data_IF_616558556957
#
_entry.id   IF_616558556957
#
_cell.length_a   1.000
_cell.length_b   1.000
_cell.length_c   1.000
_cell.angle_alpha   90.00
_cell.angle_beta   90.00
_cell.angle_gamma   90.00
#
_symmetry.space_group_name_H-M   'P 1'
#
loop_
_entity.id
_entity.type
_entity.pdbx_description
1 polymer ?
#
# COMPACT_ATOMS: atom_id res chain seq x y z
N UNK A 1 0.89 3.31 -4.96
CA UNK A 1 1.63 2.92 -3.37
C UNK A 1 2.83 2.90 -2.91
N UNK A 2 3.87 2.08 -3.89
CA UNK A 2 5.02 1.93 -3.65
C UNK A 2 5.81 3.20 -3.14
N UNK A 3 5.46 4.77 -3.49
CA UNK A 3 5.66 5.61 -2.53
C UNK A 3 5.84 5.59 -0.99
N UNK A 4 4.87 4.91 -0.53
CA UNK A 4 4.51 4.46 0.93
C UNK A 4 5.85 3.98 1.90
N UNK A 5 6.31 3.47 1.35
CA UNK A 5 7.44 2.54 1.43
C UNK A 5 9.12 3.47 2.00
N UNK A 6 8.51 4.06 1.04
CA UNK A 6 10.07 5.01 0.89
C UNK A 6 10.31 5.66 2.60
N UNK A 7 9.42 6.41 3.27
CA UNK A 7 10.00 6.96 4.53
C UNK A 7 10.38 6.15 5.06
N UNK A 8 9.89 4.44 5.43
CA UNK A 8 10.96 3.49 6.40
C UNK A 8 12.12 3.09 5.54
N UNK A 9 12.11 3.17 4.18
CA UNK A 9 13.47 2.92 3.97
C UNK A 9 14.55 4.18 4.44
N UNK A 10 14.24 5.25 4.14
CA UNK A 10 14.85 6.30 5.18
C UNK A 10 15.02 6.22 6.02
N UNK A 11 14.13 5.65 7.45
CA UNK A 11 14.18 5.55 8.63
C UNK A 11 15.38 4.39 8.23
N UNK A 12 15.36 3.00 7.95
CA UNK A 12 16.41 2.38 7.98
C UNK A 12 18.33 2.68 7.97
N UNK A 13 18.02 3.83 6.96
CA UNK A 13 19.03 4.64 6.11
C UNK A 13 19.74 5.61 7.35
N UNK A 14 19.00 5.91 8.16
CA UNK A 14 19.59 6.84 8.81
C UNK A 14 19.45 8.52 8.62
N UNK A 15 18.23 8.37 7.60
CA UNK A 15 18.23 9.99 6.83
C UNK A 15 17.56 11.00 7.82
N UNK A 16 18.15 12.13 7.97
CA UNK A 16 17.61 13.43 8.55
C UNK A 16 16.41 13.51 8.54
N UNK A 17 15.87 14.00 9.66
CA UNK A 17 14.29 14.34 10.30
C UNK A 17 13.44 14.72 9.45
N UNK A 18 14.25 16.98 8.28
CA UNK A 18 14.17 16.89 7.58
C UNK A 18 13.31 15.94 6.31
N UNK A 19 14.58 14.84 5.72
CA UNK A 19 14.02 14.29 4.56
C UNK A 19 13.00 13.11 4.91
N UNK A 20 13.14 12.63 5.86
CA UNK A 20 11.77 11.57 6.45
C UNK A 20 10.65 12.59 6.27
N UNK A 21 10.41 13.90 7.11
CA UNK A 21 9.37 14.43 7.11
C UNK A 21 8.99 14.78 5.84
N UNK A 22 9.93 15.11 4.51
CA UNK A 22 9.32 15.54 3.35
C UNK A 22 8.53 14.22 2.22
N UNK A 23 9.59 13.04 2.88
CA UNK A 23 9.16 11.96 2.69
C UNK A 23 7.61 11.44 3.05
N UNK A 24 7.57 11.13 4.31
CA UNK A 24 6.22 11.04 4.73
C UNK A 24 5.31 11.95 3.96
N UNK A 25 5.51 13.21 3.89
CA UNK A 25 4.22 14.02 3.00
C UNK A 25 3.96 13.83 2.01
N UNK A 26 4.99 13.42 0.90
CA UNK A 26 4.66 12.26 -0.05
C UNK A 26 4.20 11.41 0.00
N UNK A 27 4.49 10.23 0.48
CA UNK A 27 3.75 9.12 0.60
C UNK A 27 2.68 9.60 1.44
N UNK A 28 2.07 9.90 2.08
CA UNK A 28 0.38 10.58 2.62
C UNK A 28 -0.07 11.13 1.43
N UNK A 29 0.19 11.82 0.79
CA UNK A 29 -0.31 12.82 -0.70
C UNK A 29 -0.53 11.31 -1.67
N UNK A 30 0.50 10.49 -1.77
CA UNK A 30 0.52 8.99 -3.02
C UNK A 30 -0.50 8.17 -2.30
N UNK A 31 -0.67 8.08 -0.94
CA UNK A 31 -1.64 6.78 -0.50
C UNK A 31 -3.28 7.62 -0.50
N UNK A 32 -3.69 8.87 -0.11
CA UNK A 32 -4.66 9.37 -0.08
C UNK A 32 -5.50 9.60 -1.98
N UNK A 33 -4.41 9.49 -2.86
CA UNK A 33 -4.67 9.42 -4.16
C UNK A 33 -4.86 8.17 -4.21
N UNK A 34 -4.56 7.29 -3.72
CA UNK A 34 -4.99 6.33 -4.34
C UNK A 34 -5.96 5.26 -3.55
N UNK A 35 -6.16 5.77 -2.56
CA UNK A 35 -7.75 5.52 -1.45
C UNK A 35 -8.58 6.05 -2.25
N UNK A 36 -8.69 7.15 -3.16
CA UNK A 36 -9.67 8.09 -3.58
C UNK A 36 -9.78 6.71 -5.24
N UNK A 37 -8.54 6.67 -5.85
CA UNK A 37 -9.20 6.22 -6.87
C UNK A 37 -9.15 4.21 -6.55
N UNK A 38 -9.24 3.95 -5.73
CA UNK A 38 -9.72 2.36 -5.06
C UNK A 38 -10.99 2.31 -4.92
N UNK A 39 -11.23 3.40 -4.35
CA UNK A 39 -12.58 3.45 -3.90
C UNK A 39 -13.48 3.73 -5.08
N UNK A 40 -13.53 4.05 -5.99
CA UNK A 40 -13.51 5.38 -7.18
C UNK A 40 -13.82 3.53 -8.21
N UNK A 41 -12.80 2.77 -8.36
CA UNK A 41 -12.90 1.18 -8.89
C UNK A 41 -13.49 0.60 -8.59
N UNK A 42 -13.39 0.36 -7.03
CA UNK A 42 -14.06 -0.68 -6.48
C UNK A 42 -16.19 -0.15 -6.54
N UNK A 43 -16.43 0.92 -6.42
CA UNK A 43 -17.72 1.15 -6.77
C UNK A 43 -18.35 1.15 -7.88
N UNK A 44 -16.93 1.32 -8.87
CA UNK A 44 -17.61 1.35 -10.46
C UNK A 44 -17.55 -0.26 -10.93
N UNK A 45 -17.01 -0.53 -10.34
CA UNK A 45 -16.92 -2.40 -11.30
C UNK A 45 -17.33 -3.41 -10.46
N UNK A 46 -17.52 -3.32 -9.32
CA UNK A 46 -17.88 -4.26 -8.42
C UNK A 46 -19.49 -4.10 -8.42
N UNK A 47 -20.89 -5.20 -8.76
CA UNK A 47 -21.44 -5.32 -9.10
C UNK A 47 -22.17 -5.00 -7.62
N UNK A 48 -23.67 -4.05 -7.23
CA UNK A 48 -23.52 -3.70 -6.03
C UNK A 48 -24.29 -5.05 -5.21
N UNK A 49 -24.73 -6.23 -5.74
CA UNK A 49 -25.10 -7.74 -4.52
C UNK A 49 -23.73 -8.08 -4.27
N UNK A 50 -22.29 -7.75 -4.75
CA UNK A 50 -21.39 -8.32 -4.44
C UNK A 50 -20.21 -7.49 -3.47
N UNK A 51 -20.91 -6.30 -3.24
CA UNK A 51 -19.85 -4.80 -2.83
C UNK A 51 -19.70 -5.25 -1.52
N UNK A 52 -20.90 -5.69 -0.58
CA UNK A 52 -20.75 -6.34 0.94
C UNK A 52 -19.47 -7.40 0.97
N UNK A 53 -19.78 -8.53 -0.05
CA UNK A 53 -18.86 -9.69 0.47
C UNK A 53 -17.29 -9.22 0.36
N UNK A 54 -17.38 -8.33 -1.39
CA UNK A 54 -15.74 -7.91 -1.87
C UNK A 54 -14.93 -7.27 -0.79
N UNK A 55 -15.79 -6.19 -0.04
CA UNK A 55 -15.37 -5.38 0.57
C UNK A 55 -15.07 -5.87 1.77
N UNK A 56 -15.91 -6.56 2.52
CA UNK A 56 -15.72 -8.00 3.48
C UNK A 56 -13.91 -8.33 3.67
N UNK A 57 -13.67 -8.85 2.36
CA UNK A 57 -12.40 -9.88 1.92
C UNK A 57 -11.48 -8.99 1.60
N UNK A 58 -11.48 -7.74 1.07
CA UNK A 58 -10.70 -6.54 1.00
C UNK A 58 -9.92 -5.99 2.14
N UNK A 59 -10.91 -5.71 3.21
CA UNK A 59 -10.87 -5.37 4.81
C UNK A 59 -10.49 -6.34 5.35
N UNK A 60 -10.61 -7.54 5.24
CA UNK A 60 -10.00 -8.66 6.22
C UNK A 60 -8.76 -8.97 5.88
N UNK A 61 -8.37 -8.97 4.45
CA UNK A 61 -6.99 -8.90 4.09
C UNK A 61 -5.80 -7.79 4.10
N UNK A 62 -6.64 -6.71 4.05
CA UNK A 62 -6.09 -5.27 4.59
C UNK A 62 -5.55 -5.57 6.16
N UNK A 63 -6.30 -6.14 7.11
CA UNK A 63 -6.06 -6.22 8.41
C UNK A 63 -5.33 -7.03 8.76
N UNK A 64 -5.77 -7.84 8.36
CA UNK A 64 -4.65 -9.45 8.97
C UNK A 64 -3.01 -9.01 9.13
N UNK A 65 -2.45 -8.54 8.41
CA UNK A 65 -1.07 -8.77 8.12
C UNK A 65 -0.63 -7.69 9.57
N UNK A 66 -1.85 -6.59 9.69
CA UNK A 66 -1.02 -5.45 10.63
C UNK A 66 -0.57 -6.19 12.10
N UNK A 67 -1.41 -7.17 12.92
CA UNK A 67 -0.70 -8.16 14.25
C UNK A 67 -0.03 -9.09 13.97
N UNK A 68 0.93 -9.32 12.47
CA UNK A 68 1.85 -10.44 12.15
C UNK A 68 2.73 -9.53 12.30
N UNK A 69 2.79 -8.36 11.25
CA UNK A 69 3.89 -6.95 11.35
C UNK A 69 4.07 -6.96 12.92
N UNK A 70 2.97 -6.63 13.74
CA UNK A 70 3.36 -5.94 14.72
C UNK A 70 3.87 -7.47 16.06
N UNK A 71 3.22 -8.28 15.56
CA UNK A 71 4.18 -9.68 16.83
C UNK A 71 5.50 -9.48 15.94
N UNK A 72 5.96 -9.98 14.91
CA UNK A 72 7.47 -10.38 14.63
C UNK A 72 8.06 -8.97 14.10
N UNK A 73 7.78 -7.86 14.23
CA UNK A 73 8.83 -6.93 14.24
C UNK A 73 9.60 -6.63 15.58
N UNK A 74 9.54 -6.87 16.53
CA UNK A 74 10.42 -6.70 17.90
C UNK A 74 10.90 -8.01 17.45
N UNK A 75 10.73 -8.91 17.19
CA UNK A 75 11.64 -10.06 17.71
C UNK A 75 12.61 -10.15 16.11
N UNK A 76 12.53 -9.92 15.21
CA UNK A 76 13.28 -9.46 14.00
C UNK A 76 13.77 -8.60 14.18
N UNK A 77 13.85 -7.24 15.04
CA UNK A 77 14.51 -5.77 15.74
C UNK A 77 15.52 -6.92 16.12
N UNK A 78 15.52 -7.69 17.26
CA UNK A 78 16.07 -8.05 18.42
C UNK A 78 17.52 -9.20 17.63
N UNK A 79 17.13 -9.90 16.32
CA UNK A 79 17.88 -10.87 15.28
C UNK A 79 19.16 -10.06 14.56
N UNK A 80 18.47 -9.19 13.93
CA UNK A 80 18.78 -7.89 12.71
C UNK A 80 19.12 -6.57 12.97
N UNK A 81 18.95 -6.61 14.12
CA UNK A 81 19.01 -4.22 13.93
C UNK A 81 17.84 -3.89 13.04
N UNK A 82 17.55 -2.74 13.91
CA UNK A 82 16.29 -2.10 13.60
C UNK A 82 16.30 -1.86 12.31
N UNK A 83 17.50 -0.93 12.03
CA UNK A 83 18.19 -0.45 10.52
C UNK A 83 17.85 -1.54 9.70
N UNK A 84 18.65 -2.82 9.91
CA UNK A 84 18.29 -3.91 8.00
C UNK A 84 16.72 -4.19 8.28
N UNK A 85 15.38 -4.28 9.80
CA UNK A 85 14.51 -4.33 9.20
C UNK A 85 13.56 -3.58 8.76
N UNK A 86 13.95 -2.12 9.12
CA UNK A 86 13.19 -0.85 8.30
C UNK A 86 13.51 -0.97 7.15
N UNK A 87 15.19 -1.06 6.34
CA UNK A 87 14.95 -1.25 4.79
C UNK A 87 14.47 -2.10 4.09
N UNK A 88 14.79 -3.55 5.03
CA UNK A 88 14.80 -4.67 4.48
C UNK A 88 12.72 -5.04 4.30
N UNK A 89 12.12 -4.56 5.55
CA UNK A 89 10.92 -4.36 5.25
C UNK A 89 10.04 -2.70 4.52
N UNK A 90 10.80 -1.97 4.33
CA UNK A 90 10.53 -1.62 3.44
C UNK A 90 10.57 -1.73 2.05
N UNK A 91 11.82 -2.28 1.42
CA UNK A 91 12.24 -2.94 0.16
C UNK A 91 11.30 -4.00 -0.17
N UNK A 92 10.63 -4.72 1.31
CA UNK A 92 9.70 -5.94 0.68
C UNK A 92 8.05 -5.37 0.12
N UNK A 93 7.85 -4.10 0.81
CA UNK A 93 6.30 -3.27 0.56
C UNK A 93 6.61 -2.74 -0.63
N UNK A 94 7.76 -2.65 -1.39
CA UNK A 94 7.22 -1.45 -2.19
C UNK A 94 7.24 -2.66 -3.16
N UNK A 95 8.58 -3.53 -2.89
CA UNK A 95 7.92 -4.61 -3.95
C UNK A 95 6.52 -5.37 -4.50
N UNK A 96 6.07 -5.77 -3.08
CA UNK A 96 4.19 -6.36 -3.11
C UNK A 96 4.09 -5.10 -3.71
N UNK A 97 3.64 -3.74 -3.59
CA UNK A 97 2.84 -2.93 -3.84
C UNK A 97 3.10 -2.26 -5.20
N UNK A 98 4.35 -3.57 -6.15
CA UNK A 98 4.63 -3.04 -7.87
C UNK A 98 3.73 -4.22 -8.57
N UNK A 99 3.90 -5.23 -8.06
CA UNK A 99 3.27 -6.38 -8.09
C UNK A 99 1.80 -6.27 -9.04
N UNK A 100 0.90 -5.49 -8.56
CA UNK A 100 -0.02 -5.11 -9.24
C UNK A 100 -0.06 -4.63 -10.62
N UNK A 101 0.95 -3.58 -10.77
CA UNK A 101 1.45 -3.61 -12.31
C UNK A 101 1.44 -5.02 -13.08
N UNK A 102 1.85 -5.97 -12.88
CA UNK A 102 1.90 -7.37 -13.54
C UNK A 102 0.33 -7.82 -14.17
N UNK A 103 -0.48 -7.21 -14.09
CA UNK A 103 -1.81 -7.16 -14.36
C UNK A 103 -2.04 -6.56 -15.39
N UNK A 104 -2.05 -7.46 -16.59
CA UNK A 104 -2.46 -6.33 -17.53
C UNK A 104 -4.06 -5.47 -17.62
N UNK A 105 -4.64 -5.96 -17.21
CA UNK A 105 -6.29 -5.34 -16.86
C UNK A 105 -6.07 -4.05 -15.73
N UNK A 106 -5.38 -3.97 -15.05
CA UNK A 106 -4.70 -3.02 -14.00
C UNK A 106 -4.12 -1.73 -15.01
N UNK A 107 -3.40 -1.80 -16.20
CA UNK A 107 -3.02 -0.74 -17.17
C UNK A 107 -3.74 -0.25 -17.82
N UNK A 108 -5.21 -0.95 -18.28
CA UNK A 108 -6.13 -0.40 -18.95
C UNK A 108 -6.77 -0.64 -18.50
N UNK A 109 -7.39 0.07 -17.22
CA UNK A 109 -8.50 0.35 -16.82
C UNK A 109 -9.17 1.51 -17.12
N UNK A 110 -10.03 1.67 -18.62
CA UNK A 110 -10.95 2.78 -19.21
C UNK A 110 -12.26 2.80 -18.54
N UNK A 111 -12.17 4.13 -17.87
CA UNK A 111 -13.32 4.63 -17.56
C UNK A 111 -14.70 4.31 -18.36
N UNK A 112 -15.46 3.47 -18.86
CA UNK A 112 -16.25 3.31 -19.12
C UNK A 112 -17.04 4.80 -19.42
N UNK A 113 -17.84 5.11 -19.86
CA UNK A 113 -18.41 6.48 -20.01
C UNK A 113 -19.45 6.14 -20.93
N UNK A 114 -20.06 4.96 -20.67
CA UNK A 114 -21.40 4.86 -21.39
C UNK A 114 -22.90 4.90 -20.85
N UNK A 115 -22.84 5.75 -21.14
CA UNK A 115 -24.54 6.79 -20.55
C UNK A 115 -24.76 7.52 -21.27
N UNK A 116 -24.35 7.53 -22.84
CA UNK A 116 -25.00 8.03 -23.85
C UNK A 116 -25.15 7.48 -25.30
N UNK A 117 -26.17 6.68 -25.18
CA UNK A 117 -27.49 6.58 -26.28
C UNK A 117 -28.45 5.11 -25.95
#
# INVERSE_FOLDING_TARGET
MALAAVPLILLGAGASTFLLAAAAFVAGVASEFFTVVWETVHNTHVPERLLSRVGAHDEFWSFVPVPIGQLSTPALAAAFGTAAVAVTGGGVAAVVMLVPLLVPSLRRIEINRNGET
#
